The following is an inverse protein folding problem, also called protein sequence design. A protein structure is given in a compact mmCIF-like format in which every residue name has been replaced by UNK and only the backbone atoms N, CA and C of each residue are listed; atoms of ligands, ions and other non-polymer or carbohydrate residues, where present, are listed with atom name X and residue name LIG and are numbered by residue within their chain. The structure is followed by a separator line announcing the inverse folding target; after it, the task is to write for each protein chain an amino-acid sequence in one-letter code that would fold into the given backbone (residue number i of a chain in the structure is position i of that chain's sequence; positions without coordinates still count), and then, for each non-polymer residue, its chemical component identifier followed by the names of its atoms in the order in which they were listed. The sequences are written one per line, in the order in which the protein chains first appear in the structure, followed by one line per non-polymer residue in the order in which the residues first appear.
data_IF_943874611221
#
_entry.id   IF_943874611221
#
_cell.length_a   1.000
_cell.length_b   1.000
_cell.length_c   1.000
_cell.angle_alpha   90.00
_cell.angle_beta   90.00
_cell.angle_gamma   90.00
#
_symmetry.space_group_name_H-M   'P 1'
#
loop_
_entity.id
_entity.type
_entity.pdbx_description
1 polymer ?
#
# COMPACT_ATOMS: atom_id res chain seq x y z
N UNK A 1 17.60 -9.36 21.95
CA UNK A 1 18.75 -9.48 20.85
C UNK A 1 18.38 -9.03 19.35
N UNK A 2 18.71 -8.47 18.67
CA UNK A 2 18.46 -8.50 17.37
C UNK A 2 18.26 -9.40 16.43
N UNK A 3 17.83 -10.78 16.31
CA UNK A 3 17.37 -11.43 15.33
C UNK A 3 16.79 -11.32 14.32
N UNK A 4 18.13 -11.23 13.17
CA UNK A 4 17.50 -11.01 12.00
C UNK A 4 17.12 -12.46 10.86
N UNK A 5 15.96 -12.65 10.45
CA UNK A 5 16.28 -13.83 9.49
C UNK A 5 15.85 -13.52 8.19
N UNK A 6 16.42 -14.42 7.79
CA UNK A 6 16.07 -13.71 5.78
C UNK A 6 15.14 -15.06 5.48
N UNK A 7 14.21 -14.79 5.51
CA UNK A 7 12.66 -15.66 4.72
C UNK A 7 13.17 -15.09 3.47
N UNK A 8 12.86 -16.36 2.70
CA UNK A 8 12.20 -16.56 1.13
C UNK A 8 11.25 -16.21 0.86
N UNK A 9 10.69 -15.01 0.59
CA UNK A 9 9.11 -15.52 -0.15
C UNK A 9 9.24 -16.01 -1.29
N UNK A 10 8.52 -16.84 -1.96
CA UNK A 10 7.97 -17.37 -3.51
C UNK A 10 5.86 -16.35 -3.60
N UNK A 11 6.25 -15.76 -4.30
CA UNK A 11 5.11 -14.98 -4.69
C UNK A 11 4.42 -16.04 -5.52
N UNK A 12 2.98 -16.78 -5.01
CA UNK A 12 2.15 -17.84 -6.04
C UNK A 12 1.71 -16.70 -7.30
N UNK A 13 1.15 -15.95 -6.89
CA UNK A 13 0.19 -14.54 -7.83
C UNK A 13 0.85 -13.54 -7.68
N UNK A 14 0.98 -12.69 -8.92
CA UNK A 14 1.41 -11.30 -9.50
C UNK A 14 0.30 -10.77 -10.14
N UNK A 15 0.40 -9.16 -9.89
CA UNK A 15 -1.28 -8.78 -9.47
C UNK A 15 -0.71 -6.76 -9.74
N UNK A 16 -1.19 -6.38 -10.84
CA UNK A 16 -0.68 -4.61 -11.10
C UNK A 16 -1.25 -3.34 -10.44
N UNK A 17 -2.57 -4.18 -10.39
CA UNK A 17 -3.47 -2.86 -9.38
C UNK A 17 -3.78 -3.54 -8.13
N UNK A 18 -3.57 -2.66 -7.25
CA UNK A 18 -4.02 -2.67 -5.62
C UNK A 18 -4.93 -2.81 -5.23
N UNK A 19 -6.34 -2.68 -5.66
CA UNK A 19 -7.45 -3.10 -5.04
C UNK A 19 -7.71 -4.23 -5.25
N UNK A 20 -7.36 -5.40 -6.80
CA UNK A 20 -6.83 -6.55 -6.83
C UNK A 20 -6.31 -7.46 -5.81
N UNK A 21 -5.04 -7.02 -5.30
CA UNK A 21 -4.47 -7.15 -4.51
C UNK A 21 -5.10 -7.81 -2.79
N UNK A 22 -5.82 -6.33 -2.65
CA UNK A 22 -6.92 -6.28 -1.49
C UNK A 22 -7.61 -7.49 -1.99
N UNK A 23 -8.58 -7.73 -2.92
CA UNK A 23 -9.59 -8.50 -2.73
C UNK A 23 -8.91 -10.53 -2.98
N UNK A 24 -7.65 -10.49 -3.59
CA UNK A 24 -7.20 -11.42 -3.69
C UNK A 24 -6.64 -11.89 -1.77
N UNK A 25 -6.22 -10.91 -1.02
CA UNK A 25 -5.89 -11.21 0.45
C UNK A 25 -7.31 -11.68 0.56
N UNK A 26 -8.47 -10.88 0.84
CA UNK A 26 -9.56 -10.86 1.35
C UNK A 26 -10.36 -12.68 0.91
N UNK A 27 -9.74 -12.94 -0.26
CA UNK A 27 -10.02 -14.28 -0.47
C UNK A 27 -9.15 -15.62 -0.07
N UNK A 28 -7.97 -15.08 0.86
CA UNK A 28 -6.99 -16.18 1.41
C UNK A 28 -5.95 -16.10 0.57
N UNK A 29 -5.22 -15.49 -0.39
CA UNK A 29 -4.63 -15.90 -1.48
C UNK A 29 -2.86 -15.71 -0.56
N UNK A 30 -3.11 -14.96 0.03
CA UNK A 30 -1.72 -14.56 1.35
C UNK A 30 -1.33 -13.61 1.89
N UNK A 31 -0.58 -12.82 1.97
CA UNK A 31 -0.26 -11.93 2.61
C UNK A 31 0.30 -10.81 1.36
N UNK A 32 0.35 -9.03 2.01
CA UNK A 32 0.58 -8.45 0.66
C UNK A 32 1.10 -7.33 1.65
N UNK A 33 1.93 -6.63 1.23
CA UNK A 33 2.28 -5.04 1.66
C UNK A 33 0.68 -4.01 0.93
N UNK A 34 0.44 -3.24 1.90
CA UNK A 34 -0.88 -2.82 1.06
C UNK A 34 -0.88 -1.34 1.78
N UNK A 35 -1.05 0.11 0.84
CA UNK A 35 -1.38 1.19 1.46
C UNK A 35 -1.96 1.33 2.70
N UNK A 36 -1.99 2.35 3.47
CA UNK A 36 -2.56 2.24 4.84
C UNK A 36 -4.08 2.50 4.87
N UNK A 37 -4.30 3.93 3.60
CA UNK A 37 -5.79 4.79 3.67
C UNK A 37 -6.39 3.41 2.77
N UNK A 38 -6.21 2.18 2.28
CA UNK A 38 -6.79 1.28 1.70
C UNK A 38 -7.39 0.01 2.43
N UNK A 39 -6.73 0.37 3.54
CA UNK A 39 -6.94 -0.91 4.64
C UNK A 39 -7.58 -0.58 5.83
N UNK A 40 -7.43 0.66 6.09
CA UNK A 40 -7.86 1.18 7.36
C UNK A 40 -9.04 0.28 7.87
N UNK A 41 -10.26 0.62 7.17
CA UNK A 41 -11.73 -0.15 7.40
C UNK A 41 -11.83 -1.88 7.53
N UNK A 42 -10.95 -2.64 6.54
CA UNK A 42 -10.57 -3.84 6.63
C UNK A 42 -10.29 -4.00 8.04
N UNK A 43 -9.29 -3.56 8.23
CA UNK A 43 -8.33 -3.82 9.67
C UNK A 43 -9.85 -3.06 11.28
N UNK A 44 -10.33 -2.32 10.62
CA UNK A 44 -11.27 -1.79 11.73
C UNK A 44 -12.28 -2.81 11.82
N UNK A 45 -13.15 -3.68 10.69
CA UNK A 45 -13.99 -4.58 11.10
C UNK A 45 -12.94 -6.05 11.16
N UNK A 46 -12.02 -6.34 11.62
CA UNK A 46 -11.03 -7.27 11.85
C UNK A 46 -11.32 -8.17 10.71
N UNK A 47 -11.47 -7.68 9.30
CA UNK A 47 -11.43 -8.77 8.23
C UNK A 47 -9.62 -8.77 7.91
N UNK A 48 -9.04 -7.87 8.48
CA UNK A 48 -7.27 -8.22 8.02
C UNK A 48 -6.58 -8.13 9.57
N UNK A 49 -5.21 -8.49 9.76
CA UNK A 49 -4.73 -8.84 10.24
C UNK A 49 -3.50 -8.23 10.13
N UNK A 50 -2.67 -7.31 10.82
CA UNK A 50 -1.15 -6.96 10.23
C UNK A 50 -0.52 -7.69 11.21
N UNK A 51 0.40 -8.06 10.36
CA UNK A 51 1.57 -9.66 11.00
C UNK A 51 2.61 -9.50 11.49
N UNK A 52 3.62 -8.28 10.64
CA UNK A 52 4.39 -8.12 11.37
C UNK A 52 4.23 -6.51 11.80
N UNK A 53 3.82 -6.31 13.29
CA UNK A 53 3.29 -4.78 13.64
C UNK A 53 4.97 -3.90 13.81
N UNK A 54 5.61 -4.79 13.80
CA UNK A 54 7.35 -3.75 14.50
C UNK A 54 7.74 -3.63 13.43
N UNK A 55 7.69 -4.21 12.44
CA UNK A 55 8.46 -4.12 11.32
C UNK A 55 7.66 -3.11 9.95
N UNK A 56 8.78 -2.11 9.61
CA UNK A 56 8.63 -1.00 8.88
C UNK A 56 8.99 -1.05 7.39
N UNK A 57 8.69 -0.92 6.39
CA UNK A 57 8.91 -0.32 5.16
C UNK A 57 9.44 0.78 4.53
N UNK A 58 10.64 1.40 4.41
CA UNK A 58 11.28 2.66 3.85
C UNK A 58 9.63 3.56 3.33
N UNK A 59 9.62 4.63 4.04
CA UNK A 59 8.10 5.51 3.83
C UNK A 59 8.67 6.07 2.44
N UNK A 60 7.01 6.14 1.60
CA UNK A 60 7.21 7.13 0.16
C UNK A 60 6.17 7.79 0.63
N UNK A 61 6.51 8.84 -0.15
CA UNK A 61 5.58 10.56 -0.44
C UNK A 61 4.67 10.39 -1.65
N UNK A 62 3.21 10.62 -1.07
CA UNK A 62 2.46 11.09 -2.23
C UNK A 62 2.45 12.94 -2.69
N UNK A 63 2.93 13.04 -3.62
CA UNK A 63 3.58 14.00 -4.54
C UNK A 63 2.53 14.56 -5.56
N UNK A 64 2.23 15.90 -5.08
CA UNK A 64 1.26 16.46 -6.57
C UNK A 64 2.27 17.13 -7.23
N UNK A 65 2.51 16.56 -9.16
CA UNK A 65 3.24 17.42 -10.03
C UNK A 65 2.76 18.13 -10.93
N UNK A 66 3.18 19.36 -10.85
CA UNK A 66 2.12 20.48 -12.12
C UNK A 66 3.48 21.05 -12.98
N UNK A 67 2.80 21.27 -14.01
CA UNK A 67 3.96 21.76 -15.55
C UNK A 67 4.34 23.09 -14.56
N UNK A 68 6.28 23.60 -15.45
CA UNK A 68 6.39 24.52 -15.22
C UNK A 68 5.83 25.89 -15.43
N UNK A 69 5.33 26.09 -14.96
CA UNK A 69 4.21 27.43 -15.38
C UNK A 69 4.28 28.14 -16.65
N UNK A 70 3.51 27.75 -17.73
CA UNK A 70 3.59 28.54 -18.70
C UNK A 70 2.53 29.09 -19.16
N UNK A 71 2.11 30.12 -18.81
CA UNK A 71 0.98 31.28 -18.57
C UNK A 71 -0.14 30.70 -17.82
N UNK A 72 -0.54 31.41 -16.84
CA UNK A 72 -2.33 31.00 -16.14
C UNK A 72 -2.83 32.10 -16.68
N UNK A 73 -3.77 32.41 -17.78
CA UNK A 73 -4.92 33.25 -18.03
C UNK A 73 -5.48 33.26 -16.55
N UNK A 74 -5.52 35.13 -16.80
CA UNK A 74 -6.35 35.03 -15.37
C UNK A 74 -7.80 34.53 -15.11
N UNK A 75 -7.92 33.91 -13.86
CA UNK A 75 -9.09 33.72 -13.39
C UNK A 75 -10.67 34.09 -13.46
N UNK A 76 -11.36 34.32 -14.17
CA UNK A 76 -12.35 35.34 -14.67
C UNK A 76 -13.25 34.79 -13.34
N UNK A 77 -13.64 35.32 -12.51
CA UNK A 77 -14.51 34.86 -11.09
C UNK A 77 -15.78 34.97 -12.04
#
# INVERSE_FOLDING_TARGET
GDEHEAVRMQATIAIDATPAVLTAVRAGAGLSVLPDFLVRDEFAAGRLVHILPEWQLPSGGIYTVYPAARFRPPKVM
#
